data_IF_511871857370
#
_entry.id   IF_511871857370
#
_cell.length_a   1.000
_cell.length_b   1.000
_cell.length_c   1.000
_cell.angle_alpha   90.00
_cell.angle_beta   90.00
_cell.angle_gamma   90.00
#
_symmetry.space_group_name_H-M   'P 1'
#
loop_
_entity.id
_entity.type
_entity.pdbx_description
1 polymer ?
#
# COMPACT_ATOMS: atom_id res chain seq x y z
N UNK A 1 24.94 -14.52 8.23
CA UNK A 1 24.28 -15.35 7.04
C UNK A 1 22.74 -14.56 6.96
N UNK A 2 22.65 -13.54 5.60
CA UNK A 2 21.32 -13.16 5.23
C UNK A 2 19.95 -14.64 5.41
N UNK A 3 19.28 -14.04 5.98
CA UNK A 3 17.53 -15.43 6.21
C UNK A 3 17.49 -15.46 4.51
N UNK A 4 17.27 -16.34 3.72
CA UNK A 4 16.81 -16.64 2.45
C UNK A 4 15.88 -15.73 2.22
N UNK A 5 15.71 -14.71 0.96
CA UNK A 5 14.47 -13.89 0.83
C UNK A 5 13.69 -14.70 0.71
N UNK A 6 12.37 -14.49 1.08
CA UNK A 6 11.17 -15.09 0.73
C UNK A 6 11.00 -14.93 -0.22
N UNK A 7 10.37 -15.75 -1.28
CA UNK A 7 10.42 -15.68 -2.64
C UNK A 7 9.01 -15.29 -3.16
N UNK A 8 8.97 -14.06 -3.29
CA UNK A 8 7.78 -13.10 -3.85
C UNK A 8 7.40 -12.01 -3.21
N UNK A 9 8.16 -11.47 -2.00
CA UNK A 9 8.26 -10.46 -1.34
C UNK A 9 9.34 -9.61 -1.16
N UNK A 10 9.40 -8.57 -1.92
CA UNK A 10 10.38 -7.49 -2.14
C UNK A 10 11.04 -7.07 -0.85
N UNK A 11 12.47 -6.72 -0.82
CA UNK A 11 12.83 -6.30 0.51
C UNK A 11 12.48 -5.37 1.23
N UNK A 12 11.92 -4.21 0.26
CA UNK A 12 11.22 -3.61 0.75
C UNK A 12 10.14 -3.08 1.85
N UNK A 13 9.20 -4.40 0.96
CA UNK A 13 7.82 -5.19 1.38
C UNK A 13 8.50 -5.39 2.71
N UNK A 14 8.79 -6.68 2.72
CA UNK A 14 9.34 -7.12 3.74
C UNK A 14 9.93 -6.51 4.95
N UNK A 15 10.54 -5.67 4.53
CA UNK A 15 11.40 -4.64 5.70
C UNK A 15 10.21 -3.43 6.33
N UNK A 16 9.23 -3.21 5.48
CA UNK A 16 8.15 -2.44 5.78
C UNK A 16 7.09 -3.25 6.62
N UNK A 17 6.43 -4.39 6.64
CA UNK A 17 6.10 -5.28 7.28
C UNK A 17 6.30 -5.36 8.39
N UNK A 18 8.04 -5.64 8.66
CA UNK A 18 8.92 -6.15 10.33
C UNK A 18 8.63 -4.57 11.03
N UNK A 19 8.40 -3.57 10.15
CA UNK A 19 8.58 -2.41 10.73
C UNK A 19 6.84 -1.57 11.26
N UNK A 20 6.04 -2.06 10.59
CA UNK A 20 4.54 -1.46 10.91
C UNK A 20 3.39 -2.80 11.35
N UNK A 21 3.70 -4.12 10.92
CA UNK A 21 3.12 -4.92 11.27
C UNK A 21 3.53 -5.50 12.80
N UNK A 22 2.58 -5.68 13.87
CA UNK A 22 2.67 -6.22 15.18
C UNK A 22 1.17 -6.73 15.57
N UNK A 23 1.01 -7.94 16.66
CA UNK A 23 0.02 -8.30 17.31
C UNK A 23 -1.89 -7.39 17.15
N UNK A 24 -1.31 -6.03 16.92
CA UNK A 24 -2.50 -4.90 17.04
C UNK A 24 -3.09 -4.65 15.44
N UNK A 25 -2.24 -4.79 14.66
CA UNK A 25 -2.18 -4.58 13.06
C UNK A 25 -2.78 -5.44 12.37
N UNK A 26 -3.92 -5.75 12.47
CA UNK A 26 -4.31 -7.44 11.30
C UNK A 26 -3.97 -6.52 10.46
N UNK A 27 -3.76 -7.62 9.16
CA UNK A 27 -3.19 -7.29 7.52
C UNK A 27 -4.06 -8.40 7.31
N UNK A 28 -4.20 -8.08 5.77
CA UNK A 28 -5.30 -8.72 4.55
C UNK A 28 -4.00 -9.14 3.64
N UNK A 29 -3.69 -10.09 2.53
CA UNK A 29 -2.92 -10.61 2.21
C UNK A 29 -3.61 -10.45 0.29
N UNK A 30 -3.45 -10.01 -0.69
CA UNK A 30 -3.50 -10.38 -2.15
C UNK A 30 -3.34 -11.80 -2.22
N UNK A 31 -3.72 -12.17 -3.30
CA UNK A 31 -3.46 -13.71 -3.59
C UNK A 31 -1.92 -14.25 -3.80
N UNK A 32 -1.19 -13.25 -4.44
CA UNK A 32 -0.18 -13.32 -4.67
C UNK A 32 0.84 -13.56 -3.47
N UNK A 33 0.36 -13.08 -2.61
CA UNK A 33 1.35 -13.29 -1.24
C UNK A 33 0.71 -13.70 0.05
N UNK A 34 -0.69 -14.84 -0.06
CA UNK A 34 -1.27 -15.38 0.82
C UNK A 34 -0.42 -17.07 0.27
N UNK A 35 0.46 -16.89 0.66
CA UNK A 35 1.71 -18.21 0.63
C UNK A 35 1.61 -18.62 2.22
N UNK A 36 2.04 -20.11 2.25
CA UNK A 36 2.46 -20.35 3.22
C UNK A 36 3.31 -20.41 4.05
N UNK A 37 4.58 -19.72 2.82
CA UNK A 37 5.51 -19.42 3.80
C UNK A 37 5.83 -17.81 4.09
N UNK A 38 4.94 -16.94 3.22
CA UNK A 38 4.46 -15.11 3.71
C UNK A 38 3.86 -15.34 5.24
N UNK A 39 2.90 -16.34 4.94
CA UNK A 39 1.94 -16.01 6.83
C UNK A 39 2.67 -16.76 7.48
N UNK A 40 3.67 -17.63 7.15
CA UNK A 40 4.25 -18.21 8.32
C UNK A 40 4.92 -17.11 9.11
N UNK A 41 5.99 -16.31 8.08
CA UNK A 41 6.83 -15.07 7.91
C UNK A 41 6.21 -13.92 9.06
N UNK A 42 5.36 -13.58 8.62
CA UNK A 42 4.49 -12.84 9.56
C UNK A 42 3.86 -12.83 10.46
N UNK A 43 3.43 -14.23 10.52
CA UNK A 43 3.06 -14.79 12.18
C UNK A 43 4.42 -14.97 12.63
N UNK A 44 5.42 -15.26 12.78
CA UNK A 44 6.73 -15.61 12.87
C UNK A 44 7.20 -14.33 13.56
N UNK A 45 7.43 -13.41 13.16
CA UNK A 45 7.96 -12.18 12.68
C UNK A 45 7.70 -11.18 13.62
N UNK A 46 6.31 -11.18 12.69
CA UNK A 46 5.54 -9.80 13.44
C UNK A 46 4.16 -10.19 14.55
N UNK A 47 3.19 -11.20 14.36
CA UNK A 47 2.64 -11.86 14.97
C UNK A 47 1.42 -11.57 14.54
N UNK A 48 1.45 -10.44 13.40
CA UNK A 48 0.14 -10.19 12.95
C UNK A 48 -1.02 -10.50 12.63
N UNK A 49 -2.08 -10.37 13.03
CA UNK A 49 -3.10 -11.20 12.46
C UNK A 49 -3.39 -11.29 11.05
N UNK A 50 -3.87 -12.04 10.19
CA UNK A 50 -3.98 -12.03 9.09
C UNK A 50 -5.26 -12.81 8.52
N UNK A 51 -6.29 -11.45 8.42
CA UNK A 51 -7.51 -11.54 7.87
C UNK A 51 -7.88 -11.48 6.33
N UNK A 52 -9.33 -12.28 6.11
CA UNK A 52 -9.69 -12.63 5.06
C UNK A 52 -10.93 -11.22 4.68
N UNK A 53 -11.39 -10.73 5.29
CA UNK A 53 -12.28 -9.53 5.09
C UNK A 53 -11.12 -8.26 5.44
N UNK A 54 -11.47 -7.63 3.89
CA UNK A 54 -10.77 -6.21 3.64
C UNK A 54 -10.79 -5.11 4.72
N UNK A 55 -12.44 -4.95 5.36
CA UNK A 55 -12.88 -4.00 6.15
C UNK A 55 -12.00 -4.25 7.66
N UNK A 56 -11.62 -5.31 8.09
CA UNK A 56 -11.08 -5.87 9.04
C UNK A 56 -9.79 -5.47 9.34
N UNK A 57 -8.96 -4.70 8.14
CA UNK A 57 -7.45 -4.74 8.04
C UNK A 57 -7.31 -3.61 8.32
N UNK A 58 -5.73 -3.45 8.86
CA UNK A 58 -5.07 -2.07 9.12
C UNK A 58 -4.06 -1.82 8.33
N UNK A 59 -3.70 -3.27 7.88
CA UNK A 59 -2.37 -2.91 6.77
C UNK A 59 -3.10 -3.90 5.25
N UNK A 60 -3.00 -4.07 4.30
CA UNK A 60 -3.10 -4.67 3.00
C UNK A 60 -1.89 -4.53 2.00
N UNK A 61 -1.43 -5.86 2.11
CA UNK A 61 -0.45 -6.19 1.40
C UNK A 61 -1.00 -6.48 -0.24
N UNK A 62 -0.96 -5.63 -1.43
CA UNK A 62 -1.53 -5.97 -2.75
C UNK A 62 -0.06 -5.94 -3.86
N UNK A 63 -0.60 -6.48 -4.51
CA UNK A 63 0.55 -6.56 -5.87
C UNK A 63 -0.28 -5.73 -6.88
N UNK A 64 0.33 -5.37 -8.17
CA UNK A 64 0.01 -4.71 -9.54
C UNK A 64 -1.48 -5.37 -9.55
N UNK A 65 -1.58 -6.64 -9.89
CA UNK A 65 -2.83 -7.47 -10.22
C UNK A 65 -4.54 -7.10 -9.38
N UNK A 66 -3.95 -6.70 -7.98
CA UNK A 66 -5.11 -6.53 -6.91
C UNK A 66 -5.05 -5.05 -6.88
N UNK A 67 -4.06 -4.05 -6.99
CA UNK A 67 -4.27 -2.87 -6.87
C UNK A 67 -5.18 -1.80 -7.72
N UNK A 68 -5.95 -2.45 -8.46
CA UNK A 68 -7.39 -1.46 -9.69
C UNK A 68 -8.74 -1.97 -8.37
N UNK A 69 -8.61 -2.62 -7.47
CA UNK A 69 -9.88 -3.07 -6.79
C UNK A 69 -9.34 -2.61 -5.41
N UNK A 70 -9.61 -0.92 -4.87
CA UNK A 70 -9.56 -0.86 -3.26
C UNK A 70 -10.69 -0.43 -2.48
N UNK A 71 -11.89 -1.69 -3.27
CA UNK A 71 -13.29 -1.90 -2.42
C UNK A 71 -12.85 -2.74 -1.11
N UNK A 72 -13.67 -2.32 -0.10
CA UNK A 72 -13.90 -3.11 1.37
C UNK A 72 -12.98 -2.67 2.05
N UNK A 73 -12.07 -1.91 1.80
CA UNK A 73 -10.86 -1.14 2.79
C UNK A 73 -11.20 -0.33 3.77
N UNK A 74 -11.29 -0.31 4.70
CA UNK A 74 -11.66 1.13 5.73
C UNK A 74 -11.08 2.29 5.28
N UNK A 75 -11.71 3.10 4.88
CA UNK A 75 -11.64 4.61 5.17
C UNK A 75 -10.94 5.72 5.65
N UNK A 76 -11.39 4.74 7.19
CA UNK A 76 -11.67 5.54 8.40
C UNK A 76 -12.93 6.31 8.25
N UNK A 77 -12.91 6.85 9.39
CA UNK A 77 -14.29 8.16 9.68
C UNK A 77 -13.76 9.83 10.09
N UNK A 78 -14.86 10.26 9.95
CA UNK A 78 -14.64 11.66 10.22
C UNK A 78 -14.03 11.56 11.89
N UNK A 79 -14.00 11.09 12.45
CA UNK A 79 -13.93 11.24 14.07
C UNK A 79 -12.15 10.53 14.62
N UNK A 80 -12.19 9.06 13.64
CA UNK A 80 -11.49 8.61 13.58
C UNK A 80 -10.88 8.56 11.91
N UNK A 81 -10.21 9.45 11.41
CA UNK A 81 -9.45 8.94 10.14
C UNK A 81 -8.21 8.49 10.04
N UNK A 82 -7.53 8.69 10.73
CA UNK A 82 -6.28 7.71 11.08
C UNK A 82 -6.41 6.25 11.45
N UNK A 83 -7.81 5.65 11.83
CA UNK A 83 -7.94 4.54 11.55
C UNK A 83 -8.57 3.63 10.08
N UNK A 84 -7.88 4.39 8.94
CA UNK A 84 -7.98 3.62 7.94
C UNK A 84 -6.94 2.62 7.85
N UNK A 85 -7.02 1.77 7.02
CA UNK A 85 -6.46 0.94 6.25
C UNK A 85 -5.26 1.27 5.41
N UNK A 86 -3.81 1.35 5.81
CA UNK A 86 -2.73 1.62 5.20
C UNK A 86 -2.40 0.18 3.80
N UNK A 87 -2.29 0.69 2.24
CA UNK A 87 -2.21 -0.32 1.59
C UNK A 87 -0.46 -0.02 1.40
N UNK A 88 -0.11 -1.22 1.16
CA UNK A 88 1.45 -1.73 0.83
C UNK A 88 1.31 -2.45 -0.50
N UNK A 89 1.47 -1.71 -1.70
CA UNK A 89 1.22 -2.35 -2.99
C UNK A 89 3.15 -2.10 -3.66
N UNK A 90 3.13 -3.53 -3.63
CA UNK A 90 4.02 -4.16 -4.33
C UNK A 90 4.46 -3.99 -5.90
N UNK A 91 4.70 -3.26 -6.54
CA UNK A 91 5.14 -3.20 -7.88
C UNK A 91 6.47 -3.80 -9.14
N UNK A 92 6.50 -4.16 -10.16
CA UNK A 92 7.78 -4.68 -10.64
C UNK A 92 8.43 -3.60 -10.41
N UNK A 93 8.52 -2.22 -10.39
CA UNK A 93 9.33 -0.80 -10.27
C UNK A 93 8.28 -0.15 -9.95
N UNK A 94 9.38 1.27 -9.35
CA UNK A 94 8.61 2.42 -9.17
C UNK A 94 9.10 3.75 -9.98
N UNK A 95 9.07 3.35 -11.50
CA UNK A 95 9.31 3.91 -12.14
C UNK A 95 8.55 3.26 -13.80
N UNK A 96 7.88 4.82 -14.85
CA UNK A 96 7.01 3.88 -15.55
C UNK A 96 6.22 4.25 -15.88
N UNK A 97 5.05 3.94 -16.96
CA UNK A 97 3.56 4.33 -16.85
C UNK A 97 3.39 6.25 -17.31
N UNK A 98 1.58 6.56 -17.05
CA UNK A 98 2.36 8.05 -16.81
C UNK A 98 2.96 8.93 -16.22
N UNK A 99 3.55 10.03 -16.78
CA UNK A 99 3.58 11.20 -15.64
C UNK A 99 2.87 11.91 -14.67
N UNK A 100 2.27 11.85 -13.76
CA UNK A 100 1.61 12.37 -13.28
C UNK A 100 2.16 13.31 -12.14
N UNK A 101 1.46 14.60 -12.07
CA UNK A 101 1.95 15.78 -11.28
C UNK A 101 1.41 15.48 -9.78
N UNK A 102 2.16 15.35 -8.63
CA UNK A 102 1.81 14.95 -7.43
C UNK A 102 1.98 16.68 -6.83
N UNK A 103 0.85 16.97 -6.16
CA UNK A 103 0.91 18.10 -4.71
C UNK A 103 0.15 17.97 -3.81
N UNK A 104 0.50 18.94 -2.47
CA UNK A 104 -0.20 18.52 -1.47
C UNK A 104 1.03 18.90 -0.12
N UNK A 105 0.60 19.23 0.86
CA UNK A 105 1.54 19.18 2.36
C UNK A 105 2.98 17.92 2.10
N UNK A 106 4.09 18.76 2.27
CA UNK A 106 4.90 18.11 1.90
C UNK A 106 6.02 17.78 0.78
N UNK A 107 5.07 19.00 -0.61
CA UNK A 107 5.62 18.78 -1.70
C UNK A 107 5.17 20.23 -1.57
N UNK A 108 6.63 21.25 -2.48
CA UNK A 108 6.38 22.81 -2.09
C UNK A 108 5.78 23.43 -3.64
N UNK A 109 6.04 22.47 -4.56
CA UNK A 109 5.35 22.91 -5.65
C UNK A 109 4.90 21.57 -6.89
N UNK A 110 5.22 21.03 -7.15
CA UNK A 110 4.89 20.33 -8.16
C UNK A 110 5.77 18.83 -8.29
N UNK A 111 5.95 17.64 -7.59
CA UNK A 111 6.43 16.20 -7.97
C UNK A 111 5.98 15.43 -9.23
N UNK A 112 6.81 15.53 -10.18
CA UNK A 112 6.25 14.25 -11.12
C UNK A 112 6.72 13.21 -11.19
N UNK A 113 5.59 12.08 -10.91
CA UNK A 113 5.41 10.40 -10.16
C UNK A 113 5.35 10.23 -11.47
N UNK A 114 6.27 8.99 -11.65
CA UNK A 114 5.52 7.81 -12.90
C UNK A 114 5.65 6.42 -12.35
N UNK A 115 4.32 5.86 -12.08
CA UNK A 115 4.28 4.31 -11.48
C UNK A 115 3.59 3.71 -12.72
N UNK A 116 4.23 2.12 -13.10
CA UNK A 116 3.35 1.36 -13.67
C UNK A 116 1.81 0.81 -12.94
N UNK A 117 0.94 2.02 -13.06
CA UNK A 117 -0.52 1.69 -12.31
C UNK A 117 -1.10 2.20 -13.79
N UNK A 118 -2.71 1.84 -13.90
CA UNK A 118 -3.47 2.11 -14.85
C UNK A 118 -4.43 3.58 -14.60
N UNK A 119 -5.03 4.20 -15.17
CA UNK A 119 -6.13 5.29 -14.55
C UNK A 119 -7.18 4.52 -13.67
N UNK A 120 -7.24 3.17 -13.82
CA UNK A 120 -8.25 2.36 -12.83
C UNK A 120 -7.62 2.71 -11.69
N UNK A 121 -6.57 2.29 -11.36
CA UNK A 121 -5.82 2.55 -9.80
C UNK A 121 -6.35 4.41 -8.82
N UNK A 122 -5.74 4.83 -10.00
CA UNK A 122 -6.34 6.52 -9.57
C UNK A 122 -8.08 6.57 -9.05
N UNK A 123 -8.32 6.57 -10.07
CA UNK A 123 -9.78 6.43 -10.29
C UNK A 123 -10.47 5.82 -8.78
N UNK A 124 -9.91 4.50 -8.80
CA UNK A 124 -10.35 3.95 -7.41
C UNK A 124 -9.78 4.74 -5.90
N UNK A 125 -8.81 5.11 -6.11
CA UNK A 125 -8.07 5.86 -4.58
C UNK A 125 -9.21 7.31 -4.67
N UNK A 126 -9.28 8.02 -5.85
CA UNK A 126 -10.43 9.14 -5.40
C UNK A 126 -11.24 9.24 -4.96
N UNK A 127 -11.95 8.46 -6.07
CA UNK A 127 -13.38 7.51 -5.39
C UNK A 127 -13.56 6.91 -4.01
N UNK A 128 -12.26 6.97 -3.19
CA UNK A 128 -11.96 6.33 -1.70
C UNK A 128 -11.28 7.56 -0.43
N UNK A 129 -11.44 8.60 -1.62
CA UNK A 129 -10.77 9.91 -0.57
C UNK A 129 -11.30 11.00 -0.37
N UNK A 130 -12.20 11.07 0.48
CA UNK A 130 -13.17 12.11 1.41
C UNK A 130 -12.64 12.56 2.34
N UNK A 131 -11.39 13.65 2.19
CA UNK A 131 -10.68 14.48 2.83
C UNK A 131 -11.26 14.35 4.37
N UNK A 132 -10.87 14.16 5.66
CA UNK A 132 -9.80 13.44 6.22
C UNK A 132 -9.85 12.35 5.80
N UNK A 133 -10.87 11.60 5.40
CA UNK A 133 -11.18 9.97 5.23
C UNK A 133 -10.02 9.56 3.48
N UNK A 134 -9.99 8.32 3.97
CA UNK A 134 -8.87 7.92 2.33
C UNK A 134 -8.07 6.76 2.93
N UNK A 135 -7.28 5.94 1.90
CA UNK A 135 -6.51 5.14 2.11
C UNK A 135 -5.24 6.06 2.04
N UNK A 136 -3.72 5.57 3.24
CA UNK A 136 -2.91 5.78 2.56
C UNK A 136 -2.07 4.77 2.17
N UNK A 137 -0.83 5.22 0.90
CA UNK A 137 -0.60 4.00 0.05
C UNK A 137 1.12 4.01 0.27
N UNK A 138 1.79 3.16 0.39
CA UNK A 138 3.57 2.42 0.14
C UNK A 138 3.38 1.68 -0.79
N UNK A 139 4.19 2.36 -1.84
CA UNK A 139 4.24 1.76 -3.30
C UNK A 139 6.22 0.94 -3.10
N UNK A 140 5.92 -0.29 -3.05
CA UNK A 140 7.41 -0.88 -3.22
C UNK A 140 8.17 -1.60 -4.21
N UNK A 141 8.93 -1.30 -4.19
CA UNK A 141 9.67 -2.78 -5.47
C UNK A 141 11.17 -2.54 -5.13
N UNK A 142 11.76 -3.82 -5.12
CA UNK A 142 13.22 -4.40 -4.75
C UNK A 142 13.95 -4.00 -3.02
N UNK A 143 14.05 -3.13 -3.56
CA UNK A 143 14.63 -2.01 -2.15
C UNK A 143 14.00 -0.71 -2.28
N UNK A 144 13.00 0.03 -3.22
CA UNK A 144 12.69 0.99 -2.76
C UNK A 144 11.65 1.48 -2.34
N UNK A 145 10.71 2.12 -2.02
CA UNK A 145 9.66 2.62 -1.11
C UNK A 145 9.61 4.34 -1.76
N UNK A 146 8.03 4.31 -1.73
CA UNK A 146 7.50 5.80 -2.59
C UNK A 146 6.06 5.77 -1.41
N UNK A 147 6.00 7.00 -0.51
CA UNK A 147 4.62 6.99 -0.06
C UNK A 147 4.02 7.95 -0.76
N UNK A 148 2.47 7.69 -0.61
CA UNK A 148 1.77 8.59 -0.80
C UNK A 148 0.26 8.54 0.19
N UNK A 149 0.48 10.12 0.52
CA UNK A 149 -0.53 9.91 1.81
C UNK A 149 -2.05 10.31 0.77
N UNK A 150 -2.82 10.31 1.78
CA UNK A 150 -4.39 10.89 1.09
C UNK A 150 -4.59 11.64 0.59
N UNK A 151 -4.03 12.30 1.44
CA UNK A 151 -4.19 14.47 1.14
C UNK A 151 -2.78 14.56 0.07
N UNK A 152 -2.62 14.29 -0.78
CA UNK A 152 -2.05 13.94 -1.99
C UNK A 152 -3.03 14.18 -2.99
N UNK A 153 -2.59 15.69 -3.53
CA UNK A 153 -3.51 15.77 -4.76
C UNK A 153 -2.51 14.92 -6.47
N UNK A 154 -3.17 14.12 -7.03
CA UNK A 154 -2.52 13.39 -8.58
C UNK A 154 -3.34 14.31 -9.20
N UNK A 155 -2.86 14.53 -10.65
CA UNK A 155 -3.47 14.95 -12.13
C UNK A 155 -2.74 14.21 -13.00
N UNK A 156 -3.22 14.53 -14.36
CA UNK A 156 -1.86 13.99 -15.28
C UNK A 156 -0.97 15.37 -15.39
N UNK A 157 0.46 15.23 -16.07
CA UNK A 157 1.06 16.54 -15.86
C UNK A 157 0.62 17.31 -17.55
N UNK A 158 0.66 18.72 -17.76
CA UNK A 158 0.36 19.25 -18.39
C UNK A 158 1.52 19.28 -20.11
#
# INVERSE_FOLDING_TARGET
HLPPALQGLDSATHALCLALLDLDTPVWLAPAFDTPAIRANIAFHCGSPIVSDRQAARFALLDLATAHHLDGFDTGNDRYPDQSCTLLIQLPNLEGGPSLSWSGPGIERQNPVSLPLDAGFWTERDSRNQFPCGLDVFFLAGKQMLGLPRSTRVQECA
#
